data_IF_744362314006
#
_entry.id   IF_744362314006
#
_cell.length_a   1.000
_cell.length_b   1.000
_cell.length_c   1.000
_cell.angle_alpha   90.00
_cell.angle_beta   90.00
_cell.angle_gamma   90.00
#
_symmetry.space_group_name_H-M   'P 1'
#
loop_
_entity.id
_entity.type
_entity.pdbx_description
1 polymer ?
#
# COMPACT_ATOMS: atom_id res chain seq x y z
N UNK A 1 29.27 48.31 -21.19
CA UNK A 1 29.19 49.58 -20.77
C UNK A 1 27.94 49.16 -19.57
N UNK A 2 28.69 49.90 -18.14
CA UNK A 2 28.34 49.60 -16.88
C UNK A 2 27.79 50.93 -16.78
N UNK A 3 26.08 51.04 -16.38
CA UNK A 3 25.18 51.42 -15.71
C UNK A 3 25.45 51.51 -14.34
N UNK A 4 26.27 52.54 -13.81
CA UNK A 4 26.54 52.84 -12.49
C UNK A 4 25.16 54.01 -11.97
N UNK A 5 24.07 53.38 -11.45
CA UNK A 5 22.64 54.00 -10.81
C UNK A 5 22.78 54.79 -9.48
N UNK A 6 23.50 56.15 -9.50
CA UNK A 6 23.37 56.68 -8.26
C UNK A 6 21.75 56.78 -8.09
N UNK A 7 22.00 55.84 -6.65
CA UNK A 7 20.65 55.74 -5.75
C UNK A 7 20.32 56.94 -4.79
N UNK A 8 19.56 57.74 -5.41
CA UNK A 8 19.44 59.03 -4.67
C UNK A 8 18.52 58.44 -3.54
N UNK A 9 18.55 58.84 -2.01
CA UNK A 9 18.08 58.83 -1.19
C UNK A 9 16.33 58.88 -1.42
N UNK A 10 15.31 59.85 -2.69
CA UNK A 10 14.30 60.31 -2.63
C UNK A 10 14.33 59.00 -3.70
N UNK A 11 14.97 58.07 -4.82
CA UNK A 11 14.81 56.95 -5.47
C UNK A 11 14.32 55.76 -4.57
N UNK A 12 15.10 55.65 -3.43
CA UNK A 12 14.85 54.51 -2.74
C UNK A 12 14.13 54.65 -2.17
N UNK A 13 13.61 55.49 -1.81
CA UNK A 13 12.02 55.82 -1.01
C UNK A 13 10.96 55.38 -2.20
N UNK A 14 10.71 55.58 -3.51
CA UNK A 14 10.07 55.48 -4.20
C UNK A 14 10.32 54.20 -4.25
N UNK A 15 11.08 53.29 -4.36
CA UNK A 15 11.09 52.09 -4.87
C UNK A 15 10.62 51.28 -3.62
N UNK A 16 11.19 51.47 -2.05
CA UNK A 16 10.57 50.79 -1.25
C UNK A 16 9.30 51.40 -1.31
N UNK A 17 8.42 52.03 -1.20
CA UNK A 17 7.23 52.61 -1.66
C UNK A 17 6.24 51.34 -2.27
N UNK A 18 6.92 51.52 -3.93
CA UNK A 18 6.62 50.63 -4.95
C UNK A 18 6.48 48.97 -3.87
N UNK A 19 7.61 48.98 -3.69
CA UNK A 19 8.12 47.44 -3.38
C UNK A 19 6.77 47.03 -2.17
N UNK A 20 7.09 48.21 -1.53
CA UNK A 20 5.75 47.89 -0.25
C UNK A 20 4.28 47.79 -0.45
N UNK A 21 3.92 48.52 -1.80
CA UNK A 21 2.30 48.08 -2.07
C UNK A 21 2.09 46.67 -3.05
N UNK A 22 3.19 45.75 -2.96
CA UNK A 22 3.11 44.98 -3.87
C UNK A 22 2.40 43.82 -2.82
N UNK A 23 2.10 43.89 -1.85
CA UNK A 23 2.20 42.40 -0.83
C UNK A 23 0.68 43.06 -0.54
N UNK A 24 0.00 43.69 -0.92
CA UNK A 24 -1.98 44.16 0.15
C UNK A 24 -2.69 42.98 -0.91
N UNK A 25 -2.17 41.77 -2.10
CA UNK A 25 -3.25 41.59 -2.63
C UNK A 25 -3.36 40.32 -3.11
N UNK A 26 -3.29 38.92 -1.99
CA UNK A 26 -3.91 37.83 -2.44
C UNK A 26 -4.33 37.45 -1.09
N UNK A 27 -6.08 37.37 -1.72
CA UNK A 27 -6.93 36.58 -1.16
C UNK A 27 -6.67 35.17 -1.02
N UNK A 28 -5.59 34.38 -0.03
CA UNK A 28 -6.06 33.33 -0.31
C UNK A 28 -7.33 32.91 0.14
N UNK A 29 -8.30 32.50 -0.56
CA UNK A 29 -9.23 31.56 -0.19
C UNK A 29 -9.19 30.64 0.81
N UNK A 30 -9.04 30.38 2.10
CA UNK A 30 -8.80 29.87 3.57
C UNK A 30 -9.56 28.14 2.96
N UNK A 31 -10.33 27.97 2.53
CA UNK A 31 -11.14 26.40 2.07
C UNK A 31 -10.18 26.26 1.27
N UNK A 32 -10.12 24.17 2.25
CA UNK A 32 -10.25 24.37 3.04
C UNK A 32 -9.54 24.48 3.86
N UNK A 33 -9.98 24.47 5.42
CA UNK A 33 -9.00 25.45 6.72
C UNK A 33 -7.85 24.84 6.97
N UNK A 34 -7.80 25.70 8.26
CA UNK A 34 -5.86 25.03 8.44
C UNK A 34 -6.16 23.49 8.58
N UNK A 35 -6.35 22.60 8.67
CA UNK A 35 -6.43 21.55 9.00
C UNK A 35 -6.96 20.48 7.42
N UNK A 36 -6.76 21.23 6.77
CA UNK A 36 -8.11 20.65 5.47
C UNK A 36 -9.07 20.03 5.68
N UNK A 37 -10.28 20.41 6.45
CA UNK A 37 -11.64 20.59 6.55
C UNK A 37 -12.14 21.40 5.68
N UNK A 38 -13.29 20.64 4.78
CA UNK A 38 -14.28 21.50 4.36
C UNK A 38 -15.41 21.59 5.37
N UNK A 39 -15.49 22.72 5.57
CA UNK A 39 -17.28 23.16 5.74
C UNK A 39 -18.45 23.50 4.99
N UNK A 40 -19.08 22.66 4.98
CA UNK A 40 -20.47 23.29 3.64
C UNK A 40 -21.79 23.57 4.87
N UNK A 41 -22.64 23.69 4.14
CA UNK A 41 -24.20 23.91 4.28
C UNK A 41 -24.95 22.68 3.17
N UNK A 42 -26.03 22.01 3.99
CA UNK A 42 -26.38 21.17 2.80
C UNK A 42 -28.12 21.61 2.79
N UNK A 43 -28.72 21.88 1.83
CA UNK A 43 -29.69 22.28 2.49
C UNK A 43 -31.05 20.95 2.23
N UNK A 44 -31.73 20.82 3.73
CA UNK A 44 -32.29 19.48 3.90
C UNK A 44 -33.19 18.59 2.86
N UNK A 45 -33.89 19.49 1.56
CA UNK A 45 -34.48 18.80 0.95
C UNK A 45 -34.42 18.33 -0.58
N UNK A 46 -33.22 19.25 -0.68
CA UNK A 46 -32.77 18.97 -2.09
C UNK A 46 -31.28 18.40 -2.11
N UNK A 47 -30.26 18.48 -0.67
CA UNK A 47 -29.02 18.13 -1.22
C UNK A 47 -27.95 18.94 -1.47
N UNK A 48 -28.80 19.96 -2.19
CA UNK A 48 -27.47 21.49 -2.62
C UNK A 48 -26.46 21.58 -1.60
N UNK A 49 -25.10 21.60 -1.72
CA UNK A 49 -24.34 21.93 -0.78
C UNK A 49 -23.94 23.03 -1.46
N UNK A 50 -23.53 24.10 -0.48
CA UNK A 50 -22.56 25.30 -0.41
C UNK A 50 -21.73 25.42 0.95
N UNK A 51 -20.09 25.31 0.36
CA UNK A 51 -19.24 25.69 1.25
C UNK A 51 -18.94 26.89 1.73
N UNK A 52 -18.57 26.91 3.20
CA UNK A 52 -18.87 28.34 4.08
C UNK A 52 -17.28 28.11 4.57
N UNK A 53 -17.49 29.49 5.04
CA UNK A 53 -16.27 29.65 6.22
C UNK A 53 -16.40 29.97 7.14
N UNK A 54 -16.76 29.55 8.31
CA UNK A 54 -16.77 29.87 9.73
C UNK A 54 -16.42 30.69 10.61
N UNK A 55 -14.89 31.34 10.01
CA UNK A 55 -13.87 32.41 10.12
C UNK A 55 -14.69 33.57 9.97
N UNK A 56 -15.55 33.24 9.44
CA UNK A 56 -16.25 34.80 8.66
C UNK A 56 -17.17 35.73 9.70
N UNK A 57 -17.13 37.15 9.49
CA UNK A 57 -18.12 37.50 10.43
C UNK A 57 -19.62 37.31 10.46
N UNK A 58 -20.52 36.98 11.46
CA UNK A 58 -21.63 36.06 11.16
C UNK A 58 -22.58 37.02 10.33
N UNK A 59 -22.50 37.98 10.03
CA UNK A 59 -23.09 38.87 8.98
C UNK A 59 -23.21 38.30 7.33
N UNK A 60 -21.90 37.62 7.31
CA UNK A 60 -21.90 37.23 5.97
C UNK A 60 -22.77 35.51 5.80
N UNK A 61 -23.13 35.99 4.69
CA UNK A 61 -23.74 34.47 4.65
C UNK A 61 -23.28 33.17 4.33
N UNK A 62 -21.82 33.50 4.08
CA UNK A 62 -21.06 32.37 4.04
C UNK A 62 -20.36 31.81 5.36
N UNK A 63 -20.68 32.90 6.22
CA UNK A 63 -19.93 31.87 7.57
C UNK A 63 -21.03 30.86 8.39
N UNK A 64 -22.28 30.65 8.15
CA UNK A 64 -23.16 30.28 8.56
C UNK A 64 -24.40 29.58 7.90
N UNK A 65 -24.97 28.16 8.53
CA UNK A 65 -26.21 27.40 7.95
C UNK A 65 -27.73 28.38 8.20
N UNK A 66 -27.99 28.07 7.58
CA UNK A 66 -29.73 28.49 7.52
C UNK A 66 -30.34 27.53 8.41
N UNK A 67 -31.55 27.85 8.61
CA UNK A 67 -32.54 26.82 9.33
C UNK A 67 -32.98 25.66 8.43
N UNK A 68 -32.99 26.04 7.11
CA UNK A 68 -33.21 25.02 5.71
C UNK A 68 -32.20 24.31 5.57
N UNK A 69 -30.82 24.46 5.97
CA UNK A 69 -29.41 23.60 6.03
C UNK A 69 -28.93 23.12 7.20
N UNK A 70 -27.69 21.67 6.84
CA UNK A 70 -27.64 20.76 7.73
C UNK A 70 -25.83 21.42 8.00
N UNK A 71 -25.00 21.71 8.83
CA UNK A 71 -23.80 21.72 8.44
C UNK A 71 -23.19 20.33 8.23
N UNK A 72 -22.43 20.33 7.03
CA UNK A 72 -21.61 18.90 7.33
C UNK A 72 -20.41 19.43 7.02
N UNK A 73 -18.90 18.35 7.15
CA UNK A 73 -17.78 19.02 7.01
C UNK A 73 -17.47 17.18 6.41
N UNK A 74 -15.66 17.67 5.81
CA UNK A 74 -15.45 16.87 5.43
C UNK A 74 -13.70 16.60 5.08
N UNK A 75 -12.72 16.00 5.58
CA UNK A 75 -11.27 15.90 5.14
C UNK A 75 -10.89 16.26 3.75
N UNK A 76 -10.00 16.84 3.06
CA UNK A 76 -9.54 17.39 2.07
C UNK A 76 -9.27 15.87 1.02
N UNK A 77 -8.43 14.92 2.25
CA UNK A 77 -8.22 13.66 2.24
C UNK A 77 -9.05 13.03 2.22
N UNK A 78 -9.63 11.43 1.63
CA UNK A 78 -10.67 10.51 1.52
C UNK A 78 -9.59 9.30 2.54
N UNK A 79 -10.92 8.31 3.05
CA UNK A 79 -9.87 7.61 3.86
C UNK A 79 -9.06 6.53 2.71
N UNK A 80 -8.13 5.88 3.37
CA UNK A 80 -7.53 4.90 2.59
C UNK A 80 -8.26 3.99 1.90
N UNK A 81 -8.06 3.70 0.84
CA UNK A 81 -8.73 2.48 0.60
C UNK A 81 -8.45 1.16 1.40
N UNK A 82 -9.89 -0.04 1.09
CA UNK A 82 -9.83 -1.04 1.68
C UNK A 82 -8.17 -1.65 1.56
N UNK A 83 -7.88 -2.89 2.78
CA UNK A 83 -6.81 -3.72 1.82
C UNK A 83 -7.19 -4.25 0.88
N UNK A 84 -6.22 -4.81 -0.44
CA UNK A 84 -6.80 -5.65 -1.18
C UNK A 84 -7.07 -6.88 -0.99
N UNK A 85 -7.40 -8.75 -1.44
CA UNK A 85 -7.35 -9.58 -1.03
C UNK A 85 -6.21 -10.33 -1.19
N UNK A 86 -6.21 -11.50 0.06
CA UNK A 86 -5.14 -11.95 -0.20
C UNK A 86 -4.86 -12.52 -1.85
N UNK A 87 -3.66 -12.90 -1.91
CA UNK A 87 -3.05 -14.04 -3.34
C UNK A 87 -3.51 -15.02 -3.15
N UNK A 88 -3.97 -15.47 -4.57
CA UNK A 88 -4.07 -16.78 -4.65
C UNK A 88 -3.28 -18.09 -3.94
N UNK A 89 -3.87 -18.88 -3.86
CA UNK A 89 -2.84 -20.53 -3.03
C UNK A 89 -1.68 -20.74 -4.11
N UNK A 90 -0.49 -20.75 -3.84
CA UNK A 90 0.57 -21.23 -4.81
C UNK A 90 -0.26 -22.72 -5.66
N UNK A 91 0.14 -23.00 -6.40
CA UNK A 91 0.57 -24.37 -7.40
C UNK A 91 0.84 -25.34 -5.98
N UNK A 92 0.39 -27.15 -6.08
CA UNK A 92 1.15 -28.21 -5.68
C UNK A 92 2.05 -28.29 -5.97
N UNK A 93 3.55 -28.41 -5.28
CA UNK A 93 4.35 -29.50 -5.92
C UNK A 93 4.10 -30.48 -6.54
N UNK A 94 5.27 -30.81 -7.88
CA UNK A 94 4.76 -31.70 -8.07
C UNK A 94 5.40 -33.31 -7.77
N UNK A 95 5.01 -34.28 -8.40
CA UNK A 95 5.24 -35.17 -7.53
C UNK A 95 6.58 -35.77 -7.38
N UNK A 96 6.72 -36.57 -6.26
CA UNK A 96 8.38 -37.08 -6.78
C UNK A 96 8.89 -38.18 -7.89
N UNK A 97 9.39 -38.15 -7.95
CA UNK A 97 10.39 -39.36 -9.22
C UNK A 97 9.78 -40.71 -8.36
N UNK A 98 9.82 -41.37 -9.21
CA UNK A 98 9.74 -43.23 -9.16
C UNK A 98 10.93 -43.55 -8.23
N UNK A 99 10.85 -44.05 -7.45
CA UNK A 99 12.20 -44.68 -7.00
C UNK A 99 12.95 -45.91 -8.27
N UNK A 100 13.99 -46.10 -8.23
CA UNK A 100 15.17 -46.54 -8.73
C UNK A 100 14.57 -48.01 -8.34
N UNK A 101 14.49 -49.13 -9.33
CA UNK A 101 14.20 -50.76 -9.53
C UNK A 101 15.46 -51.28 -8.45
N UNK A 102 14.78 -52.33 -7.90
CA UNK A 102 16.11 -53.07 -7.12
C UNK A 102 17.08 -53.36 -7.61
N UNK A 103 18.27 -53.72 -6.94
CA UNK A 103 19.26 -54.51 -6.88
C UNK A 103 18.22 -56.17 -7.45
N UNK A 104 19.26 -57.15 -8.26
CA UNK A 104 19.18 -58.48 -7.99
C UNK A 104 19.30 -59.34 -7.63
N UNK A 105 19.20 -60.07 -7.06
CA UNK A 105 19.20 -61.19 -5.91
C UNK A 105 20.48 -61.83 -6.18
N UNK A 106 21.59 -62.30 -4.91
CA UNK A 106 22.46 -62.55 -5.60
C UNK A 106 22.16 -64.07 -5.97
N UNK A 107 22.59 -65.14 -6.57
CA UNK A 107 22.52 -66.27 -6.60
C UNK A 107 22.41 -67.10 -5.60
N UNK A 108 21.82 -68.15 -5.71
CA UNK A 108 22.47 -69.38 -4.72
C UNK A 108 23.24 -70.02 -4.68
N UNK A 109 23.92 -70.50 -3.46
CA UNK A 109 25.40 -71.33 -3.00
C UNK A 109 24.66 -72.81 -3.87
N UNK A 110 26.07 -73.26 -4.30
CA UNK A 110 25.89 -74.51 -4.97
C UNK A 110 25.66 -75.34 -3.15
N UNK A 111 25.05 -76.51 -3.70
CA UNK A 111 24.60 -77.43 -2.62
C UNK A 111 25.54 -78.25 -2.04
N UNK A 112 26.10 -78.63 -0.73
CA UNK A 112 27.04 -79.59 -0.64
C UNK A 112 26.80 -81.03 -1.61
N UNK A 113 27.96 -81.61 -1.24
CA UNK A 113 28.16 -82.74 -1.94
C UNK A 113 27.16 -83.94 -1.24
N UNK A 114 26.46 -84.85 -1.48
CA UNK A 114 26.08 -86.38 -0.61
C UNK A 114 27.51 -86.73 0.03
N UNK A 115 27.04 -86.95 1.58
CA UNK A 115 28.28 -88.14 1.59
C UNK A 115 28.53 -89.32 1.35
N UNK A 116 29.38 -89.73 1.46
CA UNK A 116 29.63 -90.79 0.54
C UNK A 116 28.44 -91.91 1.11
N UNK A 117 28.49 -93.00 0.61
CA UNK A 117 27.40 -94.17 1.37
C UNK A 117 28.11 -94.95 1.86
N UNK A 118 28.05 -95.62 2.80
CA UNK A 118 28.59 -96.30 4.18
C UNK A 118 29.47 -97.65 3.07
N UNK A 119 30.36 -98.58 3.27
CA UNK A 119 30.80 -99.33 2.72
C UNK A 119 30.27 -100.69 3.10
N UNK A 120 29.75 -101.50 2.13
CA UNK A 120 28.49 -102.91 2.38
C UNK A 120 29.82 -104.16 3.61
N UNK A 121 28.84 -104.04 4.18
CA UNK A 121 29.32 -105.60 5.49
C UNK A 121 29.83 -106.66 4.27
N UNK A 122 31.26 -106.60 4.24
CA UNK A 122 31.23 -108.44 3.27
C UNK A 122 31.52 -109.39 4.22
N UNK A 123 30.39 -109.99 4.86
CA UNK A 123 30.76 -111.06 5.23
C UNK A 123 30.47 -112.31 4.41
N UNK A 124 32.15 -113.06 4.61
CA UNK A 124 32.20 -114.46 4.12
C UNK A 124 32.60 -115.26 5.21
N UNK A 125 31.77 -116.16 6.19
CA UNK A 125 32.22 -117.28 6.80
C UNK A 125 32.57 -118.47 5.38
N UNK A 126 33.26 -118.95 5.94
CA UNK A 126 33.78 -120.86 5.52
C UNK A 126 35.07 -121.02 5.97
#
# INVERSE_FOLDING_TARGET
MSVRVRLTRKRVVILVAVAGLVSAGVAYATIPDGNKVFTACMLKNVGTVRLIDPSLPAANPMAHCTSLETQVSWSQQGQPGPTGPAGPQGQPGKDGLNGTDGRDGTNGTNGTNGTDGKDGLSVTNA
#
